data_IF_116188020823
#
_entry.id   IF_116188020823
#
_cell.length_a   1.000
_cell.length_b   1.000
_cell.length_c   1.000
_cell.angle_alpha   90.00
_cell.angle_beta   90.00
_cell.angle_gamma   90.00
#
_symmetry.space_group_name_H-M   'P 1'
#
loop_
_entity.id
_entity.type
_entity.pdbx_description
1 polymer ?
#
# COMPACT_ATOMS: atom_id res chain seq x y z
N UNK A 1 -2.12 7.40 8.90
CA UNK A 1 -2.72 6.16 9.89
C UNK A 1 -2.17 5.26 10.80
N UNK A 2 -2.63 4.88 12.11
CA UNK A 2 -1.87 3.87 12.79
C UNK A 2 -2.78 2.90 12.79
N UNK A 3 -2.05 1.43 12.69
CA UNK A 3 -3.12 0.37 12.87
C UNK A 3 -2.46 -0.57 13.81
N UNK A 4 -2.69 -1.58 14.29
CA UNK A 4 -1.68 -2.38 15.24
C UNK A 4 -0.51 -3.22 14.56
N UNK A 5 0.78 -3.07 15.05
CA UNK A 5 1.63 -3.33 14.09
C UNK A 5 2.19 -2.92 12.55
N UNK A 6 1.11 -1.32 12.11
CA UNK A 6 1.08 -1.27 10.81
C UNK A 6 1.22 0.00 10.63
N UNK A 7 0.91 0.32 9.64
CA UNK A 7 0.66 2.15 9.01
C UNK A 7 -0.73 1.81 8.32
N UNK A 8 -1.12 3.11 8.06
CA UNK A 8 -2.13 2.54 6.71
C UNK A 8 -2.16 4.52 6.08
N UNK A 9 -2.90 4.68 5.51
CA UNK A 9 -3.27 6.41 5.01
C UNK A 9 -4.80 6.04 4.54
N UNK A 10 -5.76 6.88 4.58
CA UNK A 10 -6.72 7.60 4.24
C UNK A 10 -6.41 7.78 2.64
N UNK A 11 -6.73 7.37 1.42
CA UNK A 11 -6.44 7.31 -0.30
C UNK A 11 -7.38 7.82 -0.69
N UNK A 12 -7.53 8.40 -2.09
CA UNK A 12 -8.75 8.62 -2.76
C UNK A 12 -8.01 8.31 -4.46
N UNK A 13 -9.05 7.92 -5.20
CA UNK A 13 -8.90 7.99 -6.69
C UNK A 13 -8.58 9.15 -7.32
N UNK A 14 -8.32 9.41 -8.23
CA UNK A 14 -8.35 10.55 -9.36
C UNK A 14 -9.62 11.12 -9.34
N UNK A 15 -10.72 10.62 -9.43
CA UNK A 15 -11.96 10.56 -9.69
C UNK A 15 -12.54 10.64 -8.54
N UNK A 16 -12.82 10.24 -7.53
CA UNK A 16 -13.60 10.10 -6.52
C UNK A 16 -13.89 11.57 -5.92
N UNK A 17 -15.10 11.60 -5.73
CA UNK A 17 -15.92 12.66 -5.17
C UNK A 17 -15.91 12.79 -3.56
N UNK A 18 -16.60 14.48 -2.73
CA UNK A 18 -16.21 14.58 -2.09
C UNK A 18 -17.26 13.39 -0.88
N UNK A 19 -18.39 13.25 -1.27
CA UNK A 19 -19.60 12.40 -0.66
C UNK A 19 -19.21 10.84 -1.06
N UNK A 20 -18.42 10.48 -1.98
CA UNK A 20 -17.85 8.83 -2.09
C UNK A 20 -17.13 8.01 -0.84
N UNK A 21 -17.72 7.55 -0.12
CA UNK A 21 -16.75 6.62 0.99
C UNK A 21 -15.48 7.04 1.08
N UNK A 22 -14.71 6.80 1.84
CA UNK A 22 -13.40 7.21 1.90
C UNK A 22 -13.00 5.51 1.88
N UNK A 23 -11.67 5.16 1.42
CA UNK A 23 -10.83 4.47 1.39
C UNK A 23 -9.86 4.66 1.98
N UNK A 24 -9.14 3.19 2.72
CA UNK A 24 -8.10 3.40 3.46
C UNK A 24 -7.03 2.45 3.30
N UNK A 25 -6.03 2.46 2.56
CA UNK A 25 -4.88 1.23 2.10
C UNK A 25 -4.07 1.47 3.14
N UNK A 26 -3.38 -0.21 3.30
CA UNK A 26 -2.59 -0.36 4.00
C UNK A 26 -1.96 -1.95 3.26
N UNK A 27 -1.01 -2.81 3.48
CA UNK A 27 -0.48 -3.39 3.31
C UNK A 27 -1.37 -4.97 3.19
N UNK A 28 -1.55 -6.23 2.29
CA UNK A 28 -2.31 -7.22 2.65
C UNK A 28 -1.20 -8.31 3.67
N UNK A 29 0.15 -8.04 3.79
CA UNK A 29 0.16 -8.68 5.04
C UNK A 29 -0.25 -7.83 6.20
N UNK A 30 -0.58 -6.77 6.65
CA UNK A 30 -0.84 -6.09 7.19
C UNK A 30 -2.79 -6.79 7.65
N UNK A 31 -3.57 -7.02 6.68
CA UNK A 31 -4.87 -7.64 6.93
C UNK A 31 -5.17 -8.15 8.34
N UNK A 32 -6.07 -7.70 8.82
CA UNK A 32 -6.96 -8.08 10.60
C UNK A 32 -6.93 -9.93 10.20
N UNK A 33 -7.53 -10.30 9.46
CA UNK A 33 -7.65 -11.56 9.24
C UNK A 33 -6.26 -12.74 8.91
N UNK A 34 -5.41 -11.71 8.87
CA UNK A 34 -4.02 -13.02 8.66
C UNK A 34 -3.92 -12.68 7.15
N UNK A 35 -2.50 -12.95 6.74
CA UNK A 35 -1.80 -12.60 5.77
C UNK A 35 -2.70 -13.21 4.61
N UNK A 36 -2.74 -13.36 3.41
CA UNK A 36 -3.45 -13.38 2.33
C UNK A 36 -2.58 -15.03 1.39
N UNK A 37 -2.99 -16.06 1.46
CA UNK A 37 -2.11 -16.79 0.80
C UNK A 37 -1.78 -16.32 -0.88
N UNK A 38 -0.68 -17.21 -0.91
CA UNK A 38 0.33 -17.03 -2.70
C UNK A 38 -0.98 -17.49 -3.89
N UNK A 39 -1.74 -16.21 -4.10
CA UNK A 39 -2.87 -16.27 -5.32
C UNK A 39 -3.90 -15.78 -5.03
N UNK A 40 -3.56 -15.84 -3.12
CA UNK A 40 -5.54 -15.23 -3.26
C UNK A 40 -5.62 -13.93 -3.33
N UNK A 41 -7.16 -13.67 -3.63
CA UNK A 41 -7.57 -12.64 -3.44
C UNK A 41 -9.05 -12.22 -2.81
N UNK A 42 -9.04 -10.97 -1.95
CA UNK A 42 -9.97 -11.03 -1.53
C UNK A 42 -10.84 -9.72 -1.31
N UNK A 43 -12.42 -9.99 -1.62
CA UNK A 43 -13.16 -9.10 -2.36
C UNK A 43 -14.90 -8.92 -1.72
N UNK A 44 -14.84 -7.62 -0.93
CA UNK A 44 -16.34 -7.22 -0.43
C UNK A 44 -16.30 -8.26 0.53
N UNK A 45 -15.65 -8.33 1.76
CA UNK A 45 -15.71 -9.02 2.87
C UNK A 45 -16.39 -7.88 4.05
N UNK A 46 -17.09 -8.13 5.17
CA UNK A 46 -17.17 -7.45 6.04
C UNK A 46 -16.14 -7.20 6.83
N UNK A 47 -16.04 -5.74 7.55
CA UNK A 47 -15.29 -5.55 8.18
C UNK A 47 -15.35 -4.43 9.15
N UNK A 48 -14.69 -4.98 10.11
CA UNK A 48 -15.05 -3.33 11.47
C UNK A 48 -13.72 -2.84 12.02
N UNK A 49 -12.44 -2.63 11.48
CA UNK A 49 -11.69 -2.65 11.54
C UNK A 49 -11.64 -0.96 11.55
N UNK A 50 -10.56 -0.88 13.14
CA UNK A 50 -10.80 0.22 13.00
C UNK A 50 -9.21 1.03 13.15
N UNK A 51 -9.10 2.34 12.58
CA UNK A 51 -7.72 3.02 12.41
C UNK A 51 -7.80 4.40 12.89
N UNK A 52 -6.69 4.43 13.50
CA UNK A 52 -6.22 5.91 14.48
C UNK A 52 -5.67 7.17 13.27
N UNK A 53 -6.89 8.12 13.36
CA UNK A 53 -6.10 9.40 12.33
C UNK A 53 -5.04 9.96 13.25
N UNK A 54 -4.27 10.48 12.21
CA UNK A 54 -3.50 11.23 13.00
C UNK A 54 -3.18 12.76 12.06
N UNK A 55 -2.81 13.69 12.63
CA UNK A 55 -2.77 14.69 12.32
C UNK A 55 -1.08 14.93 11.78
N UNK A 56 -1.09 16.07 10.76
CA UNK A 56 0.17 16.66 10.58
C UNK A 56 1.70 16.27 11.46
N UNK A 57 0.94 16.78 12.51
CA UNK A 57 2.59 16.81 14.09
C UNK A 57 2.18 15.34 14.49
N UNK A 58 1.17 14.55 14.40
CA UNK A 58 1.26 12.90 14.65
C UNK A 58 0.22 13.02 16.01
N UNK A 59 -0.03 14.18 16.16
CA UNK A 59 -1.30 14.21 17.02
C UNK A 59 -2.91 12.69 16.65
N UNK A 60 -3.38 12.53 17.92
CA UNK A 60 -4.73 11.85 17.59
C UNK A 60 -5.59 12.62 17.58
N UNK A 61 -6.05 12.45 16.38
CA UNK A 61 -7.44 12.88 16.16
C UNK A 61 -8.87 11.98 16.05
N UNK A 62 -9.11 10.96 16.04
CA UNK A 62 -9.83 10.05 16.55
C UNK A 62 -9.68 8.64 16.01
N UNK A 63 -10.96 7.90 15.79
CA UNK A 63 -11.11 6.88 15.29
C UNK A 63 -11.48 6.52 13.83
N UNK A 64 -11.46 6.59 12.74
CA UNK A 64 -12.15 5.48 11.60
C UNK A 64 -12.18 4.23 11.66
N UNK A 65 -13.41 4.03 11.20
CA UNK A 65 -13.84 2.44 11.03
C UNK A 65 -14.13 2.22 9.66
N UNK A 66 -13.38 0.66 9.30
CA UNK A 66 -13.90 0.44 8.15
C UNK A 66 -16.10 -0.54 8.34
N UNK A 67 -16.07 -0.48 7.12
CA UNK A 67 -17.23 -1.13 6.67
C UNK A 67 -17.44 -2.24 6.16
N UNK A 68 -16.03 -2.18 5.52
CA UNK A 68 -15.60 -3.95 4.47
C UNK A 68 -14.13 -3.59 3.77
N UNK A 69 -13.57 -5.07 3.51
CA UNK A 69 -12.39 -4.81 2.59
C UNK A 69 -12.74 -4.86 1.21
N UNK A 70 -12.62 -4.18 0.91
CA UNK A 70 -12.63 -3.87 -1.06
C UNK A 70 -12.21 -4.42 -1.55
N UNK A 71 -11.08 -4.65 -1.10
CA UNK A 71 -9.79 -5.31 -1.99
C UNK A 71 -8.49 -5.92 -1.02
N UNK A 72 -8.22 -7.10 -1.34
CA UNK A 72 -6.52 -7.48 -0.31
C UNK A 72 -6.20 -8.76 -1.17
N UNK A 73 -4.70 -8.50 -1.26
CA UNK A 73 -4.28 -9.47 -1.93
C UNK A 73 -2.68 -9.13 -1.66
N UNK A 74 -1.90 -10.31 -1.48
CA UNK A 74 -0.14 -10.27 -2.06
C UNK A 74 0.15 -11.10 -2.41
N UNK A 75 -0.47 -11.63 -4.11
CA UNK A 75 -0.50 -11.76 -4.93
C UNK A 75 0.02 -10.70 -5.70
N UNK A 76 1.72 -10.48 -6.68
CA UNK A 76 2.23 -9.47 -7.38
C UNK A 76 2.31 -8.39 -7.08
N UNK A 77 1.54 -8.06 -5.90
CA UNK A 77 1.64 -6.58 -4.98
C UNK A 77 0.94 -6.71 -3.52
N UNK A 78 1.08 -6.36 -3.03
CA UNK A 78 0.84 -6.43 -1.32
C UNK A 78 -0.06 -5.06 -0.76
N UNK A 79 -1.48 -5.41 -1.06
CA UNK A 79 -2.43 -4.39 -0.71
C UNK A 79 -3.66 -4.35 0.02
N UNK A 80 -4.06 -3.58 0.53
CA UNK A 80 -5.80 -3.87 1.18
C UNK A 80 -6.20 -2.78 1.05
N UNK A 81 -7.46 -2.83 0.80
CA UNK A 81 -7.98 -1.35 0.51
C UNK A 81 -8.96 -2.09 1.12
N UNK A 82 -9.87 -0.96 2.46
CA UNK A 82 -10.67 -0.75 3.07
C UNK A 82 -11.87 0.47 2.60
N UNK A 83 -13.37 0.07 2.54
CA UNK A 83 -14.22 1.14 2.45
C UNK A 83 -14.59 1.75 3.71
N UNK A 84 -14.45 2.98 4.08
CA UNK A 84 -15.03 3.46 5.60
C UNK A 84 -16.41 3.55 5.35
N UNK A 85 -16.94 3.70 6.69
CA UNK A 85 -18.89 4.11 7.15
C UNK A 85 -18.65 5.84 6.80
N UNK A 86 -17.71 6.23 6.46
CA UNK A 86 -17.73 7.75 6.60
C UNK A 86 -17.55 8.40 4.72
N UNK A 87 -17.94 9.77 4.82
CA UNK A 87 -17.40 9.97 3.03
C UNK A 87 -16.07 11.05 3.28
N UNK A 88 -15.54 11.46 2.11
CA UNK A 88 -14.51 12.34 2.43
C UNK A 88 -14.74 13.28 3.30
N UNK A 89 -15.94 13.87 2.94
CA UNK A 89 -16.49 15.34 2.85
C UNK A 89 -16.81 15.31 4.22
N UNK A 90 -17.70 14.17 5.45
CA UNK A 90 -17.54 14.25 6.49
C UNK A 90 -16.31 13.69 7.21
N UNK A 91 -14.97 13.37 6.48
CA UNK A 91 -13.72 12.87 7.43
C UNK A 91 -13.23 14.71 7.86
N UNK A 92 -13.21 15.07 6.37
CA UNK A 92 -12.49 16.33 6.49
C UNK A 92 -12.98 17.24 7.23
N UNK A 93 -14.74 17.77 7.66
CA UNK A 93 -15.31 18.41 8.62
C UNK A 93 -15.02 17.74 9.78
N UNK A 94 -14.88 16.43 10.21
CA UNK A 94 -14.64 16.16 12.10
C UNK A 94 -13.18 16.24 12.10
N UNK A 95 -12.38 16.01 10.98
CA UNK A 95 -10.81 16.18 11.54
C UNK A 95 -10.05 17.04 11.15
N UNK A 96 -10.49 17.67 9.54
CA UNK A 96 -9.44 18.59 9.21
C UNK A 96 -8.65 18.26 8.52
N UNK A 97 -8.93 17.28 7.69
CA UNK A 97 -7.74 16.26 7.43
C UNK A 97 -8.04 16.35 5.51
N UNK A 98 -7.37 15.93 4.68
CA UNK A 98 -7.82 15.56 2.99
C UNK A 98 -6.82 14.11 3.05
N UNK A 99 -7.83 13.24 1.90
CA UNK A 99 -7.04 12.18 1.73
C UNK A 99 -5.87 12.16 0.95
N UNK A 100 -4.84 11.56 0.76
CA UNK A 100 -4.23 11.70 -0.09
C UNK A 100 -4.82 10.80 -1.74
N UNK A 101 -4.30 11.38 -3.17
CA UNK A 101 -4.74 11.08 -4.12
C UNK A 101 -3.47 10.36 -4.51
N UNK A 102 -4.04 9.06 -5.20
CA UNK A 102 -2.61 7.85 -5.46
C UNK A 102 -2.50 8.43 -7.13
N UNK A 103 -1.31 8.48 -7.22
CA UNK A 103 -0.85 8.75 -8.39
C UNK A 103 -1.50 7.44 -9.86
N UNK A 104 -1.09 7.99 -11.16
CA UNK A 104 -1.77 7.19 -11.92
C UNK A 104 -0.91 6.65 -13.27
N UNK A 105 0.49 7.62 -12.38
CA UNK A 105 2.06 6.94 -12.94
C UNK A 105 2.63 6.56 -12.55
N UNK A 106 3.48 5.47 -13.08
CA UNK A 106 4.62 4.82 -12.43
C UNK A 106 5.52 5.88 -11.96
N UNK A 107 5.78 5.51 -10.67
CA UNK A 107 6.88 6.02 -10.53
C UNK A 107 8.80 6.36 -10.99
N UNK A 108 9.61 7.33 -10.95
CA UNK A 108 10.78 7.61 -11.81
C UNK A 108 11.53 7.37 -10.86
N UNK A 109 12.66 6.30 -11.62
CA UNK A 109 13.46 6.07 -10.59
C UNK A 109 14.79 7.79 -10.77
N UNK A 110 15.32 7.97 -9.31
CA UNK A 110 15.58 9.04 -8.80
C UNK A 110 14.54 10.27 -8.15
N UNK A 111 13.29 9.29 -8.29
CA UNK A 111 12.17 10.36 -7.45
C UNK A 111 12.65 10.49 -6.28
N UNK A 112 12.21 11.64 -5.70
CA UNK A 112 12.14 11.87 -3.84
C UNK A 112 10.93 10.96 -3.33
N UNK A 113 11.25 10.60 -2.10
CA UNK A 113 9.56 10.32 -2.01
C UNK A 113 10.14 10.44 -0.09
N UNK A 114 8.85 10.44 0.32
CA UNK A 114 8.46 10.53 1.71
C UNK A 114 7.57 9.02 2.25
N UNK A 115 7.94 8.18 2.81
CA UNK A 115 7.64 6.94 3.99
C UNK A 115 7.00 8.19 4.88
N UNK A 116 5.56 7.60 4.91
CA UNK A 116 4.98 8.68 6.63
C UNK A 116 4.26 7.27 6.88
N UNK A 117 5.27 6.77 8.06
CA UNK A 117 4.92 6.00 9.00
C UNK A 117 3.56 6.20 10.22
N UNK A 118 1.83 6.29 10.43
CA UNK A 118 1.43 6.00 11.30
C UNK A 118 1.88 5.98 12.46
N UNK A 119 2.23 4.23 12.69
CA UNK A 119 2.11 4.04 13.74
C UNK A 119 3.88 4.42 14.32
N UNK A 120 4.77 4.62 14.00
CA UNK A 120 5.91 5.23 14.25
C UNK A 120 5.64 6.61 14.85
N UNK A 121 4.94 7.25 13.92
CA UNK A 121 4.38 8.67 13.97
C UNK A 121 5.72 9.78 13.64
N UNK A 122 6.37 8.92 12.50
CA UNK A 122 7.38 9.04 11.82
C UNK A 122 7.87 9.36 10.55
N UNK A 123 8.59 10.11 9.69
CA UNK A 123 8.48 10.18 8.06
C UNK A 123 9.93 9.53 7.81
N UNK A 124 10.09 9.28 6.88
CA UNK A 124 11.42 8.68 6.28
C UNK A 124 11.74 9.34 4.73
N UNK A 125 12.50 10.22 4.70
CA UNK A 125 12.79 10.54 3.04
C UNK A 125 13.91 10.08 2.66
N UNK A 126 14.04 9.67 1.31
CA UNK A 126 14.89 9.42 0.77
C UNK A 126 14.36 9.08 -1.03
N UNK A 127 14.95 8.24 -1.31
CA UNK A 127 14.48 8.12 -3.00
C UNK A 127 14.36 7.16 -3.57
N UNK A 128 13.77 6.38 -4.76
CA UNK A 128 13.60 5.34 -5.44
C UNK A 128 15.30 5.19 -6.27
N UNK A 129 15.67 3.72 -5.77
CA UNK A 129 16.78 3.64 -6.56
C UNK A 129 16.31 3.07 -7.72
N UNK A 130 15.22 2.18 -8.12
CA UNK A 130 14.72 1.31 -9.07
C UNK A 130 13.76 0.21 -8.58
N UNK A 131 13.65 -0.21 -10.03
CA UNK A 131 12.17 -1.50 -9.79
C UNK A 131 13.13 -2.63 -9.78
N UNK A 132 11.99 -3.55 -8.99
CA UNK A 132 12.61 -4.88 -9.19
C UNK A 132 11.70 -6.13 -10.07
N UNK A 133 12.35 -6.67 -10.85
CA UNK A 133 11.15 -7.13 -11.56
C UNK A 133 10.20 -8.42 -11.07
N UNK A 134 10.73 -8.98 -10.02
CA UNK A 134 10.32 -10.19 -9.24
C UNK A 134 10.75 -9.88 -7.74
N UNK A 135 10.22 -9.23 -6.51
CA UNK A 135 10.83 -9.38 -5.52
C UNK A 135 10.03 -10.69 -4.76
N UNK A 136 10.46 -11.00 -4.00
CA UNK A 136 10.14 -12.89 -3.53
C UNK A 136 10.49 -12.69 -2.12
N UNK A 137 9.37 -13.26 -1.25
CA UNK A 137 9.95 -13.31 0.05
C UNK A 137 8.99 -14.46 0.88
N UNK A 138 9.50 -14.96 1.21
CA UNK A 138 8.81 -16.72 2.06
C UNK A 138 8.47 -17.25 1.00
N UNK A 139 6.40 -17.53 0.85
CA UNK A 139 6.44 -17.74 0.01
C UNK A 139 5.17 -17.00 -1.32
N UNK A 140 5.40 -15.45 -0.57
CA UNK A 140 5.31 -14.72 -1.87
C UNK A 140 6.03 -13.92 -2.80
N UNK A 141 5.48 -13.52 -4.03
CA UNK A 141 6.20 -12.94 -5.30
C UNK A 141 5.23 -11.26 -5.61
N UNK A 142 6.20 -10.49 -5.48
CA UNK A 142 5.61 -9.31 -6.03
C UNK A 142 6.46 -8.75 -7.24
N UNK A 143 5.66 -8.16 -8.11
CA UNK A 143 6.13 -7.57 -9.68
C UNK A 143 6.53 -5.94 -9.63
N UNK A 144 7.65 -5.77 -10.29
CA UNK A 144 7.78 -4.35 -10.39
C UNK A 144 7.94 -3.70 -8.60
N UNK A 145 8.67 -4.05 -7.77
CA UNK A 145 8.62 -3.71 -6.66
C UNK A 145 9.71 -2.57 -6.28
N UNK A 146 9.76 -1.45 -5.78
CA UNK A 146 10.24 -0.01 -6.21
C UNK A 146 11.79 -0.63 -4.75
N UNK A 147 12.47 -0.31 -5.52
CA UNK A 147 13.52 -0.26 -4.00
C UNK A 147 13.91 1.21 -4.20
N UNK A 148 14.52 0.82 -2.57
CA UNK A 148 14.83 2.41 -1.86
C UNK A 148 16.35 2.72 -2.20
N UNK A 149 16.68 3.98 -2.18
CA UNK A 149 18.12 3.97 -1.98
C UNK A 149 18.48 3.67 -0.22
N UNK A 150 19.66 3.61 -0.07
CA UNK A 150 19.92 2.77 1.43
C UNK A 150 19.96 3.66 2.59
N UNK A 151 19.48 4.82 2.11
CA UNK A 151 18.85 5.97 3.29
C UNK A 151 17.70 5.94 4.13
N UNK A 152 16.73 4.65 3.36
CA UNK A 152 15.37 4.85 3.20
C UNK A 152 15.46 3.87 4.72
N UNK A 153 15.92 3.76 5.61
CA UNK A 153 16.13 2.98 6.68
C UNK A 153 14.50 2.74 7.65
N UNK A 154 13.55 2.07 6.66
CA UNK A 154 11.93 2.09 7.58
C UNK A 154 12.04 0.88 8.18
N UNK A 155 11.33 0.31 8.69
CA UNK A 155 11.36 -0.75 9.87
C UNK A 155 10.25 -1.45 9.99
N UNK A 156 10.16 -2.78 10.95
CA UNK A 156 8.93 -3.07 11.37
C UNK A 156 7.69 -2.21 11.62
N UNK A 157 6.50 -2.28 11.59
CA UNK A 157 5.74 -1.16 11.83
C UNK A 157 5.29 -0.06 10.64
N UNK A 158 6.12 0.13 9.95
CA UNK A 158 6.22 1.29 8.64
C UNK A 158 5.50 0.56 7.51
N UNK A 159 5.30 -0.94 7.80
CA UNK A 159 4.62 -1.52 6.52
C UNK A 159 3.39 -0.73 6.43
N UNK A 160 2.32 -0.87 5.09
CA UNK A 160 1.74 0.20 5.11
C UNK A 160 1.33 1.25 4.67
N UNK A 161 2.69 2.06 5.40
CA UNK A 161 2.97 3.49 5.23
C UNK A 161 2.47 3.89 3.51
N UNK A 162 1.76 5.20 3.56
CA UNK A 162 1.71 5.68 2.01
C UNK A 162 3.43 6.03 1.70
N UNK A 163 3.57 5.97 0.54
CA UNK A 163 5.25 6.16 -0.04
C UNK A 163 4.63 7.74 -0.82
N UNK A 164 4.82 8.63 -0.11
CA UNK A 164 4.47 10.03 -0.90
C UNK A 164 5.45 10.03 -2.07
N UNK A 165 5.57 10.53 -3.45
CA UNK A 165 6.43 11.12 -3.94
C UNK A 165 6.57 12.86 -3.97
N UNK A 166 7.60 13.48 -3.38
CA UNK A 166 7.73 15.11 -2.89
C UNK A 166 7.28 16.06 -4.23
N UNK A 167 7.40 15.30 -5.39
CA UNK A 167 7.35 16.25 -6.62
C UNK A 167 5.94 16.94 -6.85
N UNK A 168 5.21 15.63 -6.86
CA UNK A 168 3.52 15.54 -6.65
C UNK A 168 2.96 15.90 -5.51
N UNK A 169 3.18 15.41 -4.95
CA UNK A 169 2.61 15.07 -2.98
C UNK A 169 1.32 13.98 -3.65
N UNK A 170 1.44 13.69 -4.32
CA UNK A 170 0.68 12.27 -4.52
C UNK A 170 1.50 10.56 -3.86
N UNK A 171 0.67 9.11 -4.03
CA UNK A 171 1.02 8.13 -3.51
C UNK A 171 1.52 7.72 -4.53
N UNK A 172 2.40 7.21 -4.76
CA UNK A 172 2.98 6.46 -5.38
C UNK A 172 3.31 4.73 -5.26
N UNK A 173 3.40 4.50 -4.17
CA UNK A 173 3.77 3.02 -3.91
C UNK A 173 3.52 3.12 -2.09
N UNK A 174 3.26 1.91 -1.56
CA UNK A 174 3.20 1.51 -0.41
C UNK A 174 3.98 1.02 0.46
N UNK A 175 4.88 1.37 1.53
CA UNK A 175 6.13 0.63 1.95
C UNK A 175 5.83 -0.99 2.21
N UNK A 176 6.59 -1.33 2.16
CA UNK A 176 5.96 -3.27 2.26
C UNK A 176 7.14 -3.97 3.40
N UNK A 177 8.42 -3.94 2.29
CA UNK A 177 9.19 -5.15 3.24
C UNK A 177 10.83 -4.31 3.37
N UNK A 178 11.96 -5.65 3.77
CA UNK A 178 13.14 -4.75 4.49
C UNK A 178 14.25 -6.37 3.84
N UNK A 179 14.92 -6.32 3.22
CA UNK A 179 16.11 -7.64 3.97
C UNK A 179 16.96 -7.42 5.12
N UNK A 180 16.31 -8.03 6.18
CA UNK A 180 17.26 -7.13 7.26
C UNK A 180 18.49 -8.20 8.01
N UNK A 181 18.41 -9.35 7.68
CA UNK A 181 19.24 -10.26 7.75
C UNK A 181 20.99 -10.87 7.02
N UNK A 182 20.54 -10.81 5.56
CA UNK A 182 21.00 -10.87 4.41
C UNK A 182 20.50 -12.38 3.98
N UNK A 183 19.74 -12.99 4.42
CA UNK A 183 18.48 -14.24 4.01
C UNK A 183 18.27 -13.77 2.80
N UNK A 184 17.93 -15.15 1.75
CA UNK A 184 17.57 -15.73 0.82
C UNK A 184 16.82 -15.38 0.83
N UNK A 185 15.43 -14.71 0.40
CA UNK A 185 14.19 -15.13 -0.05
C UNK A 185 13.31 -15.94 1.59
N UNK A 186 14.02 -15.37 2.48
CA UNK A 186 13.20 -16.36 3.68
C UNK A 186 12.38 -14.48 4.21
N UNK A 187 11.03 -14.86 4.89
CA UNK A 187 10.32 -13.92 6.00
C UNK A 187 11.33 -13.04 6.40
N UNK A 188 10.94 -11.67 6.41
CA UNK A 188 11.67 -10.13 6.72
C UNK A 188 12.88 -10.16 5.93
N UNK A 189 13.42 -10.89 4.76
CA UNK A 189 14.52 -10.82 4.22
C UNK A 189 14.30 -11.26 2.45
N UNK A 190 13.45 -10.39 2.03
CA UNK A 190 13.04 -10.20 0.26
C UNK A 190 14.37 -10.63 -0.89
N UNK A 191 14.45 -10.89 -1.39
CA UNK A 191 15.61 -11.60 -2.46
C UNK A 191 14.83 -10.58 -3.48
N UNK A 192 15.76 -9.96 -4.62
CA UNK A 192 15.25 -9.74 -5.75
C UNK A 192 15.86 -10.72 -7.31
N UNK A 193 14.62 -10.69 -7.79
CA UNK A 193 14.71 -12.14 -9.04
C UNK A 193 15.00 -11.44 -10.38
N UNK A 194 15.73 -11.44 -11.25
CA UNK A 194 15.76 -11.03 -11.88
C UNK A 194 15.17 -11.64 -13.23
N UNK A 195 15.08 -10.85 -14.79
CA UNK A 195 14.52 -11.91 -15.97
C UNK A 195 15.08 -13.17 -16.11
N UNK A 196 16.47 -13.04 -15.85
CA UNK A 196 16.85 -14.22 -16.22
C UNK A 196 16.69 -15.68 -15.00
N UNK A 197 16.31 -15.41 -13.61
CA UNK A 197 16.02 -16.08 -12.50
C UNK A 197 16.98 -16.05 -11.64
N UNK A 198 18.13 -14.83 -12.11
CA UNK A 198 19.58 -14.76 -11.02
C UNK A 198 19.11 -13.97 -9.55
N UNK A 199 19.30 -14.23 -8.31
CA UNK A 199 19.01 -13.78 -7.19
C UNK A 199 19.47 -12.98 -6.91
N UNK A 200 19.49 -12.26 -6.22
CA UNK A 200 20.25 -10.75 -5.57
C UNK A 200 19.80 -10.79 -4.34
N UNK A 201 20.61 -10.40 -3.23
CA UNK A 201 20.20 -10.23 -1.52
C UNK A 201 20.84 -8.86 -1.70
N UNK A 202 20.35 -7.43 -1.05
CA UNK A 202 20.74 -6.43 -0.61
C UNK A 202 20.28 -5.99 0.96
N UNK A 203 21.05 -6.71 1.76
CA UNK A 203 21.37 -7.07 3.82
C UNK A 203 20.64 -5.01 3.75
N UNK A 204 20.12 -5.09 4.32
CA UNK A 204 19.08 -3.37 4.85
C UNK A 204 19.01 -2.53 3.99
N UNK A 205 18.62 -3.34 2.64
CA UNK A 205 17.65 -2.05 1.92
C UNK A 205 15.99 -2.92 1.47
N UNK A 206 15.22 -1.73 1.54
CA UNK A 206 13.78 -1.64 1.75
C UNK A 206 13.00 -1.35 0.72
N UNK A 207 11.97 -2.03 0.32
CA UNK A 207 11.36 -2.32 -0.70
C UNK A 207 9.64 -1.76 -0.48
N UNK A 208 8.88 -1.13 -1.79
CA UNK A 208 7.59 -1.10 -1.61
C UNK A 208 6.96 -1.29 -2.98
N UNK A 209 5.62 -1.35 -3.20
CA UNK A 209 4.75 -1.80 -4.25
C UNK A 209 4.22 -0.79 -4.41
N UNK A 210 3.82 -0.90 -5.64
CA UNK A 210 3.63 0.70 -6.83
C UNK A 210 1.79 0.28 -6.54
N UNK A 211 1.83 1.41 -6.91
CA UNK A 211 -0.69 1.69 -6.43
C UNK A 211 -1.16 2.14 -7.60
N UNK A 212 0.02 2.62 -8.87
CA UNK A 212 -0.75 3.64 -9.82
C UNK A 212 -1.34 2.38 -10.85
N UNK A 213 -1.13 1.52 -10.81
CA UNK A 213 -2.36 0.49 -11.49
C UNK A 213 -3.75 0.70 -10.68
N UNK A 214 -3.90 0.82 -9.63
CA UNK A 214 -4.83 0.83 -8.79
C UNK A 214 -6.25 1.20 -9.58
N UNK A 215 -6.12 2.59 -9.67
CA UNK A 215 -6.92 3.81 -9.98
C UNK A 215 -7.30 3.20 -11.05
N UNK A 216 -7.03 2.39 -12.13
CA UNK A 216 -7.99 2.05 -13.43
C UNK A 216 -8.94 0.84 -13.08
N UNK A 217 -8.82 0.20 -11.75
CA UNK A 217 -9.88 -0.57 -11.15
C UNK A 217 -10.82 -0.22 -10.63
N UNK A 218 -11.25 1.18 -10.49
CA UNK A 218 -12.15 1.89 -9.82
C UNK A 218 -12.60 2.63 -10.04
N UNK A 219 -14.30 2.49 -10.32
CA UNK A 219 -15.68 3.66 -11.34
C UNK A 219 -16.13 4.85 -9.79
N UNK A 220 -16.84 5.27 -10.39
CA UNK A 220 -17.50 6.55 -9.58
C UNK A 220 -17.93 5.69 -8.30
N UNK A 221 -18.21 6.57 -7.74
CA UNK A 221 -18.55 5.86 -6.12
C UNK A 221 -17.39 5.62 -5.63
N UNK A 222 -16.28 5.13 -5.57
CA UNK A 222 -15.15 4.53 -5.36
C UNK A 222 -15.63 2.46 -5.43
N UNK A 223 -16.07 2.64 -6.35
CA UNK A 223 -16.53 0.98 -6.52
C UNK A 223 -15.86 0.43 -7.11
N UNK A 224 -14.99 -0.92 -6.43
CA UNK A 224 -14.47 -1.64 -7.58
C UNK A 224 -14.66 -2.28 -8.71
N UNK A 225 -14.01 -2.13 -9.77
CA UNK A 225 -14.52 -2.88 -10.89
C UNK A 225 -13.10 -4.05 -11.60
N UNK A 226 -13.24 -5.38 -11.54
CA UNK A 226 -11.68 -5.86 -11.73
C UNK A 226 -11.72 -6.29 -13.12
N UNK A 227 -12.89 -5.89 -13.81
CA UNK A 227 -13.11 -6.33 -15.33
C UNK A 227 -12.80 -4.87 -15.98
N UNK A 228 -12.43 -4.10 -15.74
CA UNK A 228 -12.46 -2.55 -15.65
C UNK A 228 -11.29 -2.88 -17.29
N UNK A 229 -11.70 -2.25 -18.30
CA UNK A 229 -10.11 -1.92 -19.42
C UNK A 229 -8.98 -1.43 -18.65
N UNK A 230 -7.95 -1.69 -18.93
CA UNK A 230 -6.68 -2.01 -18.06
C UNK A 230 -6.16 -2.05 -16.80
N UNK A 231 -7.51 -2.82 -16.02
CA UNK A 231 -7.36 -2.95 -14.42
C UNK A 231 -6.68 -4.19 -14.36
N UNK A 232 -5.37 -4.14 -13.88
CA UNK A 232 -4.71 -5.05 -14.04
C UNK A 232 -4.19 -6.16 -12.38
N UNK A 233 -4.77 -5.70 -11.25
CA UNK A 233 -4.77 -6.34 -10.00
C UNK A 233 -5.66 -7.56 -10.31
N UNK A 234 -4.34 -8.60 -9.75
CA UNK A 234 -4.98 -10.02 -9.50
C UNK A 234 -6.75 -10.22 -9.36
N UNK A 235 -7.22 -11.22 -9.89
CA UNK A 235 -8.64 -11.44 -9.69
C UNK A 235 -8.73 -13.01 -8.92
N UNK A 236 -9.91 -12.99 -8.08
CA UNK A 236 -9.96 -13.86 -7.06
C UNK A 236 -9.94 -15.07 -8.17
N UNK A 237 -9.07 -16.65 -7.63
CA UNK A 237 -9.09 -17.39 -8.40
C UNK A 237 -10.42 -18.59 -8.28
N UNK A 238 -11.20 -17.96 -9.22
CA UNK A 238 -12.78 -18.70 -9.31
C UNK A 238 -13.76 -18.46 -10.34
N UNK A 239 -13.63 -17.00 -10.88
CA UNK A 239 -14.47 -16.50 -12.05
C UNK A 239 -14.15 -16.79 -13.32
N UNK A 240 -14.54 -18.41 -13.79
CA UNK A 240 -14.86 -19.13 -15.26
C UNK A 240 -15.41 -18.31 -15.66
N UNK A 241 -14.64 -17.33 -16.86
CA UNK A 241 -15.20 -17.19 -18.04
C UNK A 241 -16.46 -18.11 -18.37
#
# INVERSE_FOLDING_TARGET
MALDDCSGSIVKMPTSQPNDPALVMTNGHCLESGMPDPGQVIVDQPSSRSFTVLDKSAGDLGTLQATKIVYATMTDTDVTLYQTGSTYAQIEQKYGIKPLELSTDHPAKGAGITVVSGYWKKTYTCSVDGFVPTLKEGGWSWKDSVRYTPECKTIGGTSGSPVVDNATGKVTAINNTGNENGERCTENNPCEVDENGNVTVHKGINYAEETYFIPKCFGAGNTLDLNASGCTLPKPSGVRH
#
